data_IF_137440944001
#
_entry.id   IF_137440944001
#
_cell.length_a   1.000
_cell.length_b   1.000
_cell.length_c   1.000
_cell.angle_alpha   90.00
_cell.angle_beta   90.00
_cell.angle_gamma   90.00
#
_symmetry.space_group_name_H-M   'P 1'
#
loop_
_entity.id
_entity.type
_entity.pdbx_description
1 polymer ?
#
# COMPACT_ATOMS: atom_id res chain seq x y z
N UNK A 1 -37.67 -14.36 38.61
CA UNK A 1 -38.11 -14.80 37.21
C UNK A 1 -37.63 -13.47 36.72
N UNK A 2 -36.50 -13.75 36.12
CA UNK A 2 -34.63 -12.94 35.98
C UNK A 2 -35.52 -12.00 34.90
N UNK A 3 -34.94 -10.69 34.66
CA UNK A 3 -35.25 -10.10 33.64
C UNK A 3 -33.48 -10.13 32.22
N UNK A 4 -33.56 -10.86 31.67
CA UNK A 4 -32.54 -11.23 30.80
C UNK A 4 -33.02 -10.97 29.15
N UNK A 5 -33.75 -10.82 28.62
CA UNK A 5 -33.81 -10.37 27.27
C UNK A 5 -32.43 -8.65 27.17
N UNK A 6 -32.34 -8.07 28.10
CA UNK A 6 -31.60 -6.90 27.52
C UNK A 6 -30.36 -7.32 27.18
N UNK A 7 -29.74 -8.07 28.16
CA UNK A 7 -28.38 -8.07 28.07
C UNK A 7 -27.45 -8.77 27.13
N UNK A 8 -28.35 -9.80 26.74
CA UNK A 8 -28.47 -10.70 25.23
C UNK A 8 -28.36 -9.84 23.81
N UNK A 9 -29.13 -8.60 24.08
CA UNK A 9 -29.46 -8.12 22.71
C UNK A 9 -28.56 -6.97 22.75
N UNK A 10 -27.51 -6.46 23.63
CA UNK A 10 -26.43 -5.68 23.76
C UNK A 10 -25.55 -6.54 23.69
N UNK A 11 -25.20 -7.88 23.98
CA UNK A 11 -23.88 -8.58 23.45
C UNK A 11 -23.62 -9.00 22.21
N UNK A 12 -25.24 -9.21 21.68
CA UNK A 12 -24.98 -9.52 20.24
C UNK A 12 -24.70 -8.12 19.25
N UNK A 13 -25.35 -6.93 19.85
CA UNK A 13 -25.15 -5.50 19.17
C UNK A 13 -23.14 -5.16 19.05
N UNK A 14 -22.74 -5.36 20.61
CA UNK A 14 -21.40 -4.98 20.69
C UNK A 14 -20.77 -6.46 20.00
N UNK A 15 -20.82 -7.56 19.88
CA UNK A 15 -20.06 -8.66 18.90
C UNK A 15 -20.58 -8.14 17.75
N UNK A 16 -21.37 -7.62 17.09
CA UNK A 16 -21.38 -7.20 15.68
C UNK A 16 -20.57 -6.08 15.25
N UNK A 17 -20.80 -4.94 16.01
CA UNK A 17 -19.95 -3.72 15.79
C UNK A 17 -18.09 -3.65 15.95
N UNK A 18 -17.62 -4.89 16.90
CA UNK A 18 -16.55 -5.35 16.87
C UNK A 18 -16.11 -6.31 15.55
N UNK A 19 -16.69 -7.29 15.15
CA UNK A 19 -16.35 -7.70 14.00
C UNK A 19 -16.30 -7.11 12.69
N UNK A 20 -17.54 -5.57 12.83
CA UNK A 20 -17.59 -4.70 11.06
C UNK A 20 -16.32 -4.09 11.79
N UNK A 21 -15.98 -3.73 13.01
CA UNK A 21 -14.96 -2.56 12.98
C UNK A 21 -14.04 -3.18 12.70
N UNK A 22 -13.02 -4.26 13.31
CA UNK A 22 -11.99 -5.64 12.70
C UNK A 22 -12.32 -5.98 11.36
N UNK A 23 -12.91 -6.19 10.87
CA UNK A 23 -12.71 -6.10 9.14
C UNK A 23 -12.69 -5.17 8.59
N UNK A 24 -13.34 -3.52 8.85
CA UNK A 24 -12.65 -2.45 7.78
C UNK A 24 -11.32 -2.37 8.54
N UNK A 25 -11.31 -2.63 9.39
CA UNK A 25 -9.53 -1.79 10.28
C UNK A 25 -8.77 -3.09 9.30
N UNK A 26 -8.98 -3.88 9.25
CA UNK A 26 -7.94 -5.39 8.09
C UNK A 26 -8.47 -4.95 6.81
N UNK A 27 -8.93 -4.52 6.48
CA UNK A 27 -9.59 -4.16 5.17
C UNK A 27 -8.38 -2.94 4.39
N UNK A 28 -8.19 -1.98 5.25
CA UNK A 28 -7.50 -0.42 5.57
C UNK A 28 -6.21 -0.73 5.81
N UNK A 29 -5.54 -1.92 6.50
CA UNK A 29 -3.89 -2.18 6.31
C UNK A 29 -3.66 -3.22 4.90
N UNK A 30 -4.51 -3.81 4.27
CA UNK A 30 -4.40 -4.58 3.45
C UNK A 30 -3.99 -3.69 1.86
N UNK A 31 -5.05 -2.60 1.93
CA UNK A 31 -4.61 -1.33 0.88
C UNK A 31 -3.37 -0.43 1.35
N UNK A 32 -3.11 -0.54 1.97
CA UNK A 32 -1.06 -0.19 2.26
C UNK A 32 -0.69 -0.85 1.82
N UNK A 33 -0.12 -2.01 2.71
CA UNK A 33 0.57 -3.18 2.10
C UNK A 33 0.72 -3.98 1.11
N UNK A 34 -0.15 -3.29 -0.34
CA UNK A 34 -0.01 -3.46 -1.65
C UNK A 34 1.52 -3.56 -2.24
N UNK A 35 1.97 -4.75 -2.31
CA UNK A 35 2.94 -5.67 -3.13
C UNK A 35 2.62 -4.84 -4.78
N UNK A 36 4.10 -4.66 -5.29
CA UNK A 36 3.87 -4.56 -6.95
C UNK A 36 5.32 -5.74 -7.14
N UNK A 37 5.51 -6.49 -8.41
CA UNK A 37 5.93 -6.90 -8.68
C UNK A 37 6.35 -6.58 -10.10
N UNK A 38 8.03 -6.35 -10.41
CA UNK A 38 8.07 -5.91 -11.90
C UNK A 38 9.70 -6.67 -12.16
N UNK A 39 9.72 -6.71 -13.57
CA UNK A 39 10.73 -7.30 -13.81
C UNK A 39 12.04 -6.39 -13.98
N UNK A 40 13.34 -6.87 -13.64
CA UNK A 40 14.18 -5.58 -13.73
C UNK A 40 14.85 -5.52 -15.38
N UNK A 41 15.19 -4.60 -15.73
CA UNK A 41 15.86 -4.10 -16.77
C UNK A 41 17.07 -4.85 -17.33
N UNK A 42 17.27 -5.60 -18.07
CA UNK A 42 18.27 -6.27 -18.75
C UNK A 42 19.23 -5.25 -18.88
N UNK A 43 19.50 -4.07 -19.50
CA UNK A 43 20.55 -3.27 -19.33
C UNK A 43 21.43 -2.54 -18.08
N UNK A 44 20.44 -2.12 -17.10
CA UNK A 44 20.63 -1.05 -16.31
C UNK A 44 20.71 -2.46 -14.76
N UNK A 45 20.44 -3.73 -14.95
CA UNK A 45 20.27 -4.52 -13.99
C UNK A 45 19.33 -4.06 -12.61
N UNK A 46 18.64 -3.28 -12.81
CA UNK A 46 17.56 -2.54 -12.18
C UNK A 46 16.06 -2.40 -12.13
N UNK A 47 15.28 -2.18 -11.59
CA UNK A 47 13.91 -2.05 -11.56
C UNK A 47 13.99 -0.59 -11.38
N UNK A 48 13.27 0.03 -13.21
CA UNK A 48 14.14 1.44 -13.59
C UNK A 48 12.65 2.11 -12.68
N UNK A 49 12.60 3.49 -12.21
CA UNK A 49 11.98 4.38 -11.81
C UNK A 49 11.04 4.83 -11.88
N UNK A 50 10.81 4.99 -13.83
CA UNK A 50 9.33 5.39 -14.41
C UNK A 50 8.73 3.78 -14.44
N UNK A 51 9.10 2.68 -14.21
CA UNK A 51 8.24 1.05 -13.59
C UNK A 51 7.43 1.46 -12.51
N UNK A 52 8.72 1.35 -11.73
CA UNK A 52 8.39 2.07 -10.32
C UNK A 52 6.92 2.88 -10.11
N UNK A 53 7.08 4.30 -10.69
CA UNK A 53 6.25 5.05 -10.66
C UNK A 53 4.63 4.42 -11.59
N UNK A 54 4.85 4.20 -12.30
CA UNK A 54 3.59 3.36 -12.77
C UNK A 54 3.05 2.51 -11.81
N UNK A 55 3.65 1.54 -11.59
CA UNK A 55 2.74 0.86 -10.71
C UNK A 55 2.62 1.15 -9.33
N UNK A 56 3.28 2.36 -8.92
CA UNK A 56 2.53 2.99 -7.60
C UNK A 56 1.40 3.60 -7.88
N UNK A 57 1.26 4.60 -9.32
CA UNK A 57 0.65 5.66 -9.50
C UNK A 57 -0.69 4.47 -9.64
N UNK A 58 -0.97 3.32 -10.34
CA UNK A 58 -1.59 2.33 -10.20
C UNK A 58 -2.51 1.97 -9.15
N UNK A 59 -1.83 1.32 -7.93
CA UNK A 59 -2.22 1.16 -7.09
C UNK A 59 -2.44 2.25 -6.20
N UNK A 60 -2.18 3.60 -6.08
CA UNK A 60 -2.89 4.84 -5.55
C UNK A 60 -4.15 5.19 -5.96
N UNK A 61 -4.33 4.75 -7.08
CA UNK A 61 -5.56 4.89 -7.82
C UNK A 61 -6.81 4.16 -7.55
N UNK A 62 -6.30 3.48 -6.92
CA UNK A 62 -7.21 2.02 -6.34
C UNK A 62 -7.61 2.30 -4.67
N UNK A 63 -8.69 2.10 -4.05
CA UNK A 63 -10.04 2.02 -4.86
C UNK A 63 -10.90 3.18 -5.39
N UNK A 64 -10.02 4.56 -5.32
CA UNK A 64 -10.83 5.87 -5.67
C UNK A 64 -10.06 6.47 -6.84
N UNK A 65 -11.27 6.50 -8.23
CA UNK A 65 -10.38 6.79 -9.22
C UNK A 65 -9.75 8.39 -9.35
N UNK A 66 -9.42 8.84 -8.72
CA UNK A 66 -8.55 9.91 -7.99
C UNK A 66 -7.31 9.69 -7.85
N UNK A 67 -6.54 9.37 -8.51
CA UNK A 67 -4.91 9.26 -8.33
C UNK A 67 -4.18 10.27 -8.38
N UNK A 68 -2.38 10.28 -7.84
CA UNK A 68 -1.89 11.31 -8.60
C UNK A 68 -1.66 11.68 -10.19
N UNK A 69 -1.39 12.61 -10.05
CA UNK A 69 -1.07 13.10 -11.43
C UNK A 69 -0.06 12.46 -12.31
N UNK A 70 1.13 12.60 -10.63
CA UNK A 70 2.41 12.19 -10.88
C UNK A 70 3.21 10.93 -9.80
N UNK A 71 3.97 10.74 -10.39
CA UNK A 71 4.67 9.91 -8.84
C UNK A 71 6.31 9.71 -9.50
N UNK A 72 7.28 10.51 -8.98
CA UNK A 72 8.33 10.68 -9.50
C UNK A 72 9.41 9.81 -7.86
N UNK A 73 10.11 9.06 -8.62
CA UNK A 73 11.24 8.04 -7.92
C UNK A 73 12.54 9.04 -7.99
N UNK A 74 13.06 9.02 -6.62
CA UNK A 74 14.53 10.00 -6.89
C UNK A 74 15.46 8.59 -7.47
N UNK A 75 15.26 7.07 -7.53
CA UNK A 75 15.89 6.64 -8.10
C UNK A 75 15.51 5.11 -8.59
N UNK A 76 16.55 4.04 -9.41
CA UNK A 76 16.45 3.19 -9.56
C UNK A 76 16.35 2.23 -8.34
N UNK A 77 15.55 0.86 -8.71
CA UNK A 77 15.26 -0.11 -7.42
C UNK A 77 16.24 -0.97 -7.76
N UNK A 78 17.44 -1.16 -7.10
CA UNK A 78 17.94 -2.14 -6.95
C UNK A 78 17.37 -3.86 -6.62
N UNK A 79 17.63 -5.30 -7.44
CA UNK A 79 17.40 -6.22 -6.65
C UNK A 79 17.92 -7.03 -5.59
N UNK A 80 17.68 -6.02 -4.54
CA UNK A 80 18.71 -6.53 -3.12
C UNK A 80 17.38 -6.17 -2.33
N UNK A 81 17.20 -7.47 -1.23
CA UNK A 81 16.28 -7.48 -0.47
C UNK A 81 16.83 -6.30 0.28
N UNK A 82 15.41 -5.34 0.87
CA UNK A 82 15.70 -3.96 1.90
C UNK A 82 16.10 -2.99 1.06
N UNK A 83 16.85 -3.42 -0.47
CA UNK A 83 16.84 -1.90 -1.10
C UNK A 83 15.74 -0.99 -0.94
N UNK A 84 15.98 0.50 -0.99
CA UNK A 84 14.73 1.18 -1.26
C UNK A 84 15.31 2.71 -1.57
N UNK A 85 13.99 2.93 -2.56
CA UNK A 85 13.85 4.62 -3.05
C UNK A 85 12.82 5.00 -2.46
N UNK A 86 13.03 6.62 -2.57
CA UNK A 86 12.19 7.54 -1.92
C UNK A 86 11.18 8.10 -3.57
N UNK A 87 10.17 8.09 -3.17
CA UNK A 87 9.31 8.46 -4.46
C UNK A 87 8.10 9.39 -3.72
N UNK A 88 7.56 10.49 -4.84
CA UNK A 88 6.96 11.28 -4.22
C UNK A 88 5.30 11.43 -5.24
N UNK A 89 4.36 11.27 -4.87
CA UNK A 89 3.03 10.98 -5.34
C UNK A 89 2.49 12.93 -5.27
N UNK A 90 2.39 13.22 -6.36
CA UNK A 90 1.64 14.43 -6.39
C UNK A 90 0.07 14.51 -7.32
N UNK A 91 -0.76 14.86 -5.97
CA UNK A 91 -2.19 15.43 -6.34
C UNK A 91 -2.78 16.26 -6.95
N UNK A 92 -3.70 16.46 -7.67
CA UNK A 92 -4.15 17.61 -8.50
C UNK A 92 -4.92 18.54 -7.33
N UNK A 93 -5.32 18.07 -5.96
CA UNK A 93 -5.69 18.39 -5.26
C UNK A 93 -5.39 17.75 -3.49
N UNK A 94 -4.50 18.80 -2.88
CA UNK A 94 -3.67 18.85 -1.44
C UNK A 94 -2.24 18.73 -1.48
N UNK A 95 -2.12 17.82 -0.81
CA UNK A 95 -0.51 18.01 0.10
C UNK A 95 0.18 16.97 -0.94
N UNK A 96 1.26 16.48 -1.58
CA UNK A 96 2.16 15.27 -2.22
C UNK A 96 2.14 14.82 -0.89
N UNK A 97 2.45 13.35 -1.28
CA UNK A 97 2.86 12.38 -0.49
C UNK A 97 4.15 11.75 -0.75
N UNK A 98 5.02 11.52 0.03
CA UNK A 98 6.27 11.09 0.53
C UNK A 98 6.12 9.50 0.62
N UNK A 99 6.64 9.24 -0.12
CA UNK A 99 6.81 7.35 0.19
C UNK A 99 8.28 6.64 -0.08
N UNK A 100 8.14 5.82 0.78
CA UNK A 100 9.56 4.73 0.33
C UNK A 100 8.78 3.81 -0.35
N UNK A 101 9.12 2.85 -1.45
CA UNK A 101 9.75 1.74 -1.62
C UNK A 101 10.43 0.92 -1.09
N UNK A 102 10.24 -0.09 -0.90
CA UNK A 102 10.92 -1.26 -0.64
C UNK A 102 10.84 -2.51 -0.83
N UNK A 103 12.16 -3.36 -1.10
CA UNK A 103 12.29 -5.02 -1.72
C UNK A 103 11.90 -5.44 -0.65
N UNK A 104 10.75 -6.14 -1.40
CA UNK A 104 10.40 -7.57 -0.44
C UNK A 104 11.06 -8.76 -0.43
N UNK A 105 11.14 -8.46 -1.92
CA UNK A 105 11.53 -10.21 -2.38
C UNK A 105 11.85 -10.19 -3.63
N UNK A 106 13.30 -10.65 -3.97
CA UNK A 106 13.57 -10.85 -4.95
C UNK A 106 13.43 -12.48 -6.02
N UNK A 107 13.19 -12.87 -7.21
CA UNK A 107 13.13 -14.09 -7.58
C UNK A 107 13.31 -13.88 -9.15
N UNK A 108 14.89 -14.80 -9.56
CA UNK A 108 15.41 -14.78 -10.88
C UNK A 108 15.06 -13.30 -11.22
N UNK A 109 15.15 -12.77 -12.09
CA UNK A 109 14.85 -11.19 -12.97
C UNK A 109 13.09 -10.76 -12.21
N UNK A 110 12.58 -11.02 -10.85
CA UNK A 110 11.58 -10.37 -10.67
C UNK A 110 12.06 -9.86 -9.59
N UNK A 111 11.54 -8.36 -9.39
CA UNK A 111 11.70 -7.74 -7.46
C UNK A 111 10.34 -7.87 -7.57
N UNK A 112 9.41 -8.00 -6.16
CA UNK A 112 8.48 -7.68 -5.80
C UNK A 112 8.56 -6.54 -4.20
N UNK A 113 8.27 -5.81 -4.45
CA UNK A 113 8.14 -4.16 -3.20
C UNK A 113 6.96 -4.12 -3.10
N UNK A 114 7.10 -2.69 -1.91
CA UNK A 114 6.02 -2.88 -1.15
C UNK A 114 6.21 -0.75 -0.71
N UNK A 115 5.15 -0.44 -0.89
CA UNK A 115 5.21 1.42 -0.38
C UNK A 115 4.60 1.43 0.81
N UNK A 116 5.58 2.03 1.85
CA UNK A 116 5.03 2.91 2.52
C UNK A 116 4.81 3.98 2.88
N UNK A 117 4.07 4.86 3.50
CA UNK A 117 3.68 6.01 3.79
C UNK A 117 5.05 6.43 5.01
N UNK A 118 5.94 7.66 4.75
CA UNK A 118 6.90 8.24 5.59
C UNK A 118 5.95 9.01 6.61
N UNK A 119 6.36 8.60 8.05
CA UNK A 119 5.38 9.61 9.23
C UNK A 119 5.79 10.85 8.63
N UNK A 120 4.76 11.78 9.16
CA UNK A 120 5.26 13.14 8.38
C UNK A 120 6.15 13.04 10.25
#
# INVERSE_FOLDING_TARGET
MDHHPIRRGFLIGLLAALVTAGALAFAAARLRDREATSEVDDGTHTVLRTEIARAISGQLTLPFRSGPDAVHCFGDLRPVPYDAVRCTAHFPIGRDRHLTVEVTRVRHNKVTYRRHSLPR
#
